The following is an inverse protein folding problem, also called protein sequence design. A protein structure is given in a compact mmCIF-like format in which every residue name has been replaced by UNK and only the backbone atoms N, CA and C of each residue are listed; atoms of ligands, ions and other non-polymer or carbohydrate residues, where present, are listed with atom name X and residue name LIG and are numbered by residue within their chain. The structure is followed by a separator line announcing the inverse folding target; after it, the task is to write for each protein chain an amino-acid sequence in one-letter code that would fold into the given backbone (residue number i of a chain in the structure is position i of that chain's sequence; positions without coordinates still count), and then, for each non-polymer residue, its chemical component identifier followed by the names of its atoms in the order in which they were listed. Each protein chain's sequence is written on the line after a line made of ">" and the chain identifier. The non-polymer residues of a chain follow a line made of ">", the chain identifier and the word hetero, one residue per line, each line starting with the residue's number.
data_IF_811057462035
#
_entry.id   IF_811057462035
#
_cell.length_a   1.000
_cell.length_b   1.000
_cell.length_c   1.000
_cell.angle_alpha   90.00
_cell.angle_beta   90.00
_cell.angle_gamma   90.00
#
_symmetry.space_group_name_H-M   'P 1'
#
loop_
_entity.id
_entity.type
_entity.pdbx_description
1 polymer ?
#
# COMPACT_ATOMS: atom_id res chain seq x y z
N UNK A 1 -32.29 51.57 34.05
CA UNK A 1 -31.52 50.71 33.79
C UNK A 1 -31.65 49.47 35.33
N UNK A 2 -32.14 48.47 34.93
CA UNK A 2 -32.04 47.22 35.74
C UNK A 2 -30.66 46.70 35.81
N UNK A 3 -29.73 46.70 36.80
CA UNK A 3 -28.36 45.83 37.03
C UNK A 3 -28.68 44.47 36.92
N UNK A 4 -27.83 44.23 36.74
CA UNK A 4 -27.68 42.75 36.21
C UNK A 4 -27.02 42.10 37.66
N UNK A 5 -27.72 41.33 37.82
CA UNK A 5 -27.82 40.60 39.25
C UNK A 5 -26.04 39.90 39.72
N UNK A 6 -25.09 40.13 40.20
CA UNK A 6 -23.98 39.88 40.15
C UNK A 6 -23.04 38.21 40.37
N UNK A 7 -24.67 37.52 40.35
CA UNK A 7 -24.48 35.90 39.73
C UNK A 7 -24.21 35.89 38.51
N UNK A 8 -25.08 36.35 37.55
CA UNK A 8 -24.95 36.49 36.09
C UNK A 8 -23.46 37.25 35.32
N UNK A 9 -22.88 37.78 36.01
CA UNK A 9 -21.38 38.48 35.93
C UNK A 9 -20.28 37.33 36.02
N UNK A 10 -20.68 36.52 37.21
CA UNK A 10 -19.34 35.36 36.93
C UNK A 10 -19.53 34.58 36.26
N UNK A 11 -20.75 33.85 35.90
CA UNK A 11 -20.49 32.90 34.83
C UNK A 11 -21.08 33.26 33.39
N UNK A 12 -21.15 34.48 32.82
CA UNK A 12 -21.79 35.38 31.47
C UNK A 12 -20.32 34.99 31.12
N UNK A 13 -18.95 35.22 31.07
CA UNK A 13 -17.76 34.07 30.43
C UNK A 13 -17.89 32.61 29.86
N UNK A 14 -18.09 31.58 31.42
CA UNK A 14 -18.60 30.23 30.81
C UNK A 14 -19.56 30.42 29.81
N UNK A 15 -20.74 30.95 30.16
CA UNK A 15 -22.21 30.48 28.85
C UNK A 15 -21.85 31.14 27.66
N UNK A 16 -20.61 32.48 27.49
CA UNK A 16 -20.60 32.47 26.00
C UNK A 16 -19.80 31.72 25.82
N UNK A 17 -18.50 31.00 26.30
CA UNK A 17 -17.73 30.78 25.58
C UNK A 17 -18.44 28.97 25.26
N UNK A 18 -18.91 28.26 26.41
CA UNK A 18 -19.91 27.24 25.84
C UNK A 18 -20.86 27.83 24.83
N UNK A 19 -21.36 28.35 24.38
CA UNK A 19 -22.19 29.11 23.99
C UNK A 19 -22.01 29.31 22.50
N UNK A 20 -20.71 29.93 22.14
CA UNK A 20 -19.96 29.67 21.26
C UNK A 20 -18.92 28.54 20.58
N UNK A 21 -18.76 27.70 21.60
CA UNK A 21 -18.34 26.64 21.51
C UNK A 21 -19.32 25.47 21.20
N UNK A 22 -20.81 25.72 21.30
CA UNK A 22 -21.86 24.95 20.86
C UNK A 22 -22.16 25.21 19.35
N UNK A 23 -22.25 26.26 18.86
CA UNK A 23 -22.48 27.23 17.53
C UNK A 23 -21.22 27.00 16.78
N UNK A 24 -19.83 26.84 17.29
CA UNK A 24 -18.97 26.39 16.43
C UNK A 24 -18.95 24.65 16.03
N UNK A 25 -19.30 23.82 17.34
CA UNK A 25 -19.82 22.62 17.08
C UNK A 25 -20.88 21.91 15.95
N UNK A 26 -22.14 22.60 16.36
CA UNK A 26 -23.38 22.37 15.33
C UNK A 26 -23.04 23.44 14.03
N UNK A 27 -22.60 24.17 13.95
CA UNK A 27 -23.11 24.73 12.69
C UNK A 27 -21.41 25.41 11.94
N UNK A 28 -20.61 25.58 12.60
CA UNK A 28 -19.36 26.03 12.05
C UNK A 28 -18.44 24.61 11.31
N UNK A 29 -18.57 23.71 12.76
CA UNK A 29 -17.63 22.06 12.06
C UNK A 29 -18.39 21.35 11.07
N UNK A 30 -19.67 21.29 11.19
CA UNK A 30 -20.34 20.57 9.59
C UNK A 30 -20.07 20.83 8.26
N UNK A 31 -20.34 22.27 8.27
CA UNK A 31 -20.12 22.89 7.35
C UNK A 31 -18.84 23.39 6.66
N UNK A 32 -17.95 22.59 8.11
CA UNK A 32 -16.13 22.56 7.54
C UNK A 32 -15.40 21.59 7.21
N UNK A 33 -16.69 20.66 6.95
CA UNK A 33 -16.40 18.90 6.38
C UNK A 33 -16.45 19.18 5.03
N UNK A 34 -15.96 18.77 4.17
CA UNK A 34 -15.99 18.97 2.37
C UNK A 34 -17.16 18.29 2.34
N UNK A 35 -17.89 18.82 1.54
CA UNK A 35 -19.35 18.20 0.78
C UNK A 35 -18.78 17.30 0.15
N UNK A 36 -20.09 15.91 0.26
CA UNK A 36 -20.28 15.09 -0.22
C UNK A 36 -20.06 14.77 -1.38
N UNK A 37 -19.72 14.31 -2.73
CA UNK A 37 -20.23 14.24 -3.87
C UNK A 37 -21.77 13.87 -4.53
N UNK A 38 -22.51 13.63 -3.32
CA UNK A 38 -23.99 13.89 -3.47
C UNK A 38 -24.41 14.99 -3.22
N UNK A 39 -24.04 15.53 -2.37
CA UNK A 39 -23.87 16.90 -1.90
C UNK A 39 -23.81 17.54 -3.21
N UNK A 40 -22.61 17.62 -3.85
CA UNK A 40 -22.32 18.82 -4.87
C UNK A 40 -23.51 18.52 -6.44
N UNK A 41 -24.18 17.54 -6.22
CA UNK A 41 -24.46 17.30 -7.33
C UNK A 41 -25.96 17.46 -6.55
N UNK A 42 -26.65 17.87 -5.23
CA UNK A 42 -28.37 18.20 -4.55
C UNK A 42 -28.64 17.09 -4.49
N UNK A 43 -28.43 15.76 -4.13
CA UNK A 43 -29.22 14.57 -3.78
C UNK A 43 -28.89 14.08 -2.84
N UNK A 44 -29.63 12.59 -2.41
CA UNK A 44 -29.53 12.30 -1.18
C UNK A 44 -28.25 10.88 -1.09
N UNK A 45 -27.51 10.84 -0.24
CA UNK A 45 -26.33 9.99 -0.02
C UNK A 45 -27.14 8.57 -0.35
N UNK A 46 -26.11 7.94 -1.04
CA UNK A 46 -26.45 6.46 -1.70
C UNK A 46 -27.42 6.80 -2.80
N UNK A 47 -28.28 7.81 -3.34
CA UNK A 47 -28.71 7.61 -4.60
C UNK A 47 -27.90 6.58 -4.95
N UNK A 48 -29.04 5.98 -6.42
CA UNK A 48 -29.15 4.99 -7.58
C UNK A 48 -28.60 6.13 -8.75
N UNK A 49 -27.71 4.97 -9.52
CA UNK A 49 -27.03 5.60 -10.37
C UNK A 49 -28.16 6.64 -11.53
N UNK A 50 -29.11 6.39 -11.74
CA UNK A 50 -30.17 6.88 -12.26
C UNK A 50 -30.46 8.17 -11.78
N UNK A 51 -30.78 8.60 -10.43
CA UNK A 51 -31.10 9.48 -9.78
C UNK A 51 -29.66 10.44 -9.99
N UNK A 52 -28.51 10.07 -10.13
CA UNK A 52 -27.32 10.75 -10.49
C UNK A 52 -27.09 11.16 -11.70
N UNK A 53 -27.71 10.23 -12.74
CA UNK A 53 -27.64 11.10 -14.15
C UNK A 53 -28.55 12.09 -14.10
N UNK A 54 -29.68 11.77 -13.44
CA UNK A 54 -31.45 12.70 -13.56
C UNK A 54 -31.24 14.12 -13.08
N UNK A 55 -30.25 14.28 -12.07
CA UNK A 55 -29.67 15.56 -10.94
C UNK A 55 -28.82 16.01 -12.09
N UNK A 56 -27.44 15.32 -12.70
CA UNK A 56 -26.52 16.18 -13.41
C UNK A 56 -27.42 16.58 -15.00
N UNK A 57 -28.45 16.08 -15.61
CA UNK A 57 -29.48 16.60 -16.74
C UNK A 57 -29.95 17.72 -16.48
N UNK A 58 -30.49 17.62 -15.08
CA UNK A 58 -31.48 18.86 -14.68
C UNK A 58 -30.13 20.25 -14.19
N UNK A 59 -28.68 19.87 -13.73
CA UNK A 59 -27.86 20.84 -13.82
C UNK A 59 -27.40 21.08 -15.10
N UNK A 60 -26.87 20.41 -16.10
CA UNK A 60 -26.35 20.76 -17.26
C UNK A 60 -27.07 21.41 -18.06
N UNK A 61 -28.66 20.94 -18.09
CA UNK A 61 -29.96 21.85 -18.96
C UNK A 61 -29.93 23.04 -18.73
N UNK A 62 -29.69 23.54 -17.56
CA UNK A 62 -29.62 25.22 -16.72
C UNK A 62 -28.29 25.56 -17.69
N UNK A 63 -27.73 24.75 -18.18
CA UNK A 63 -26.40 25.86 -18.53
C UNK A 63 -26.07 26.03 -19.70
N UNK A 64 -26.62 24.46 -20.39
CA UNK A 64 -27.06 24.44 -22.02
C UNK A 64 -27.88 26.06 -22.62
N UNK A 65 -29.10 25.95 -21.80
CA UNK A 65 -30.17 26.83 -22.01
C UNK A 65 -29.55 28.33 -21.45
N UNK A 66 -28.48 28.64 -20.90
CA UNK A 66 -27.93 30.29 -20.81
C UNK A 66 -28.48 30.77 -19.55
N UNK A 67 -29.48 29.70 -18.94
CA UNK A 67 -29.95 30.13 -17.76
C UNK A 67 -29.20 30.32 -15.72
N UNK A 68 -28.08 30.00 -16.36
CA UNK A 68 -27.11 29.75 -15.49
C UNK A 68 -25.83 29.43 -15.78
N UNK A 69 -24.91 30.36 -15.77
CA UNK A 69 -23.65 29.77 -16.18
C UNK A 69 -22.23 29.55 -15.07
N UNK A 70 -22.07 28.20 -14.85
CA UNK A 70 -21.18 27.67 -13.89
C UNK A 70 -20.02 28.67 -13.76
N UNK A 71 -19.24 28.32 -12.76
CA UNK A 71 -18.15 28.70 -12.46
C UNK A 71 -17.26 27.75 -13.01
N UNK A 72 -16.14 27.73 -13.74
CA UNK A 72 -14.86 26.56 -14.57
C UNK A 72 -15.16 25.37 -13.05
N UNK A 73 -14.42 26.43 -11.92
CA UNK A 73 -14.45 25.49 -10.73
C UNK A 73 -15.34 24.67 -10.29
N UNK A 74 -17.13 25.62 -10.16
CA UNK A 74 -17.91 24.43 -9.93
C UNK A 74 -18.03 23.28 -10.66
N UNK A 75 -18.25 23.52 -11.93
CA UNK A 75 -18.21 23.06 -13.32
C UNK A 75 -17.41 21.51 -13.20
N UNK A 76 -16.06 22.25 -12.76
CA UNK A 76 -15.08 20.51 -12.73
C UNK A 76 -15.87 19.87 -11.36
N UNK A 77 -16.15 20.62 -10.41
CA UNK A 77 -16.57 19.49 -9.06
C UNK A 77 -17.98 18.82 -9.46
N UNK A 78 -18.95 19.40 -10.07
CA UNK A 78 -20.10 18.74 -10.10
C UNK A 78 -19.76 17.56 -11.40
N UNK A 79 -19.03 18.00 -12.62
CA UNK A 79 -18.45 17.13 -13.40
C UNK A 79 -17.70 15.77 -13.13
N UNK A 80 -16.95 16.09 -11.92
CA UNK A 80 -16.36 14.81 -11.46
C UNK A 80 -16.93 14.31 -10.35
N UNK A 81 -18.10 14.58 -9.48
CA UNK A 81 -18.92 14.14 -9.22
C UNK A 81 -19.79 12.74 -10.15
N UNK A 82 -20.23 13.38 -10.92
CA UNK A 82 -20.98 13.10 -11.77
C UNK A 82 -20.51 12.00 -12.50
N UNK A 83 -19.22 11.78 -12.61
CA UNK A 83 -18.38 10.71 -13.26
C UNK A 83 -18.03 9.80 -12.22
N UNK A 84 -17.62 10.41 -11.44
CA UNK A 84 -16.92 9.46 -10.03
C UNK A 84 -18.24 8.43 -9.53
N UNK A 85 -19.93 9.29 -9.66
CA UNK A 85 -20.90 8.39 -9.23
C UNK A 85 -21.62 7.61 -9.86
N UNK A 86 -21.37 7.68 -11.65
CA UNK A 86 -22.05 7.10 -12.85
C UNK A 86 -21.32 5.61 -12.79
N UNK A 87 -20.03 6.14 -12.22
CA UNK A 87 -19.48 4.61 -12.49
C UNK A 87 -19.56 3.59 -11.19
N UNK A 88 -19.75 2.59 -11.93
CA UNK A 88 -20.30 1.41 -10.95
C UNK A 88 -19.86 0.67 -9.56
N UNK A 89 -17.93 0.62 -10.00
CA UNK A 89 -16.93 0.36 -9.17
C UNK A 89 -16.59 1.60 -8.03
N UNK A 90 -16.14 2.62 -9.03
CA UNK A 90 -15.89 3.66 -8.11
C UNK A 90 -17.00 3.90 -6.89
N UNK A 91 -18.76 4.25 -7.35
CA UNK A 91 -19.60 4.42 -6.35
C UNK A 91 -19.44 3.22 -5.34
N UNK A 92 -18.97 2.32 -5.87
CA UNK A 92 -19.30 0.96 -4.75
C UNK A 92 -18.10 1.26 -3.78
N UNK A 93 -16.81 1.47 -4.21
CA UNK A 93 -15.92 1.84 -3.28
C UNK A 93 -15.99 3.10 -2.36
N UNK A 94 -16.58 4.22 -2.96
CA UNK A 94 -16.54 5.34 -2.55
C UNK A 94 -18.23 5.15 -1.13
N UNK A 95 -18.80 4.90 -1.69
CA UNK A 95 -19.65 4.21 -0.56
C UNK A 95 -19.98 3.51 0.59
N UNK A 96 -19.10 2.30 0.31
CA UNK A 96 -18.78 1.05 1.03
C UNK A 96 -17.87 1.40 1.87
N UNK A 97 -16.42 2.40 1.29
CA UNK A 97 -15.27 2.49 2.31
C UNK A 97 -14.93 4.12 2.03
N UNK A 98 -15.48 5.16 1.85
CA UNK A 98 -15.33 6.56 1.47
C UNK A 98 -14.05 6.56 0.04
N UNK A 99 -13.55 5.50 -0.07
CA UNK A 99 -12.50 5.60 -1.24
C UNK A 99 -12.58 6.46 -2.15
N UNK A 100 -11.58 7.67 -2.43
CA UNK A 100 -11.93 8.57 -3.42
C UNK A 100 -10.48 9.08 -4.11
N UNK A 101 -9.76 7.85 -5.42
CA UNK A 101 -8.68 7.62 -4.85
C UNK A 101 -8.10 8.83 -6.76
N UNK A 102 -9.52 9.20 -6.70
CA UNK A 102 -8.80 10.38 -7.64
C UNK A 102 -8.79 12.14 -7.42
N UNK A 103 -9.16 12.58 -5.76
CA UNK A 103 -9.18 13.66 -5.93
C UNK A 103 -8.78 14.34 -6.07
N UNK A 104 -7.17 14.43 -6.03
CA UNK A 104 -5.77 15.36 -6.45
C UNK A 104 -6.00 15.75 -8.15
N UNK A 105 -6.78 14.77 -9.09
CA UNK A 105 -7.02 15.35 -10.25
C UNK A 105 -8.39 16.76 -10.43
N UNK A 106 -8.80 16.79 -9.45
CA UNK A 106 -9.82 17.54 -9.06
C UNK A 106 -9.11 18.91 -9.10
N UNK A 107 -8.19 19.25 -7.92
CA UNK A 107 -7.25 20.08 -7.68
C UNK A 107 -6.40 20.81 -9.23
N UNK A 108 -5.57 19.83 -9.62
CA UNK A 108 -5.05 20.30 -10.57
C UNK A 108 -5.81 20.59 -12.25
N UNK A 109 -6.91 20.03 -12.46
CA UNK A 109 -8.08 20.17 -13.66
C UNK A 109 -8.22 21.62 -12.87
N UNK A 110 -8.95 21.89 -11.58
CA UNK A 110 -9.47 23.24 -11.33
C UNK A 110 -8.18 24.63 -11.75
N UNK A 111 -6.98 24.15 -11.39
CA UNK A 111 -5.87 25.21 -11.60
C UNK A 111 -5.92 24.67 -13.30
N UNK A 112 -5.65 24.23 -13.83
CA UNK A 112 -5.13 23.95 -15.16
C UNK A 112 -6.21 24.61 -16.01
N UNK A 113 -7.65 24.58 -15.69
CA UNK A 113 -8.74 25.14 -16.61
C UNK A 113 -9.07 26.65 -16.06
N UNK A 114 -8.83 27.05 -14.83
CA UNK A 114 -9.26 28.44 -14.14
C UNK A 114 -9.39 29.69 -15.25
N UNK A 115 -8.75 29.71 -16.38
CA UNK A 115 -8.63 31.02 -17.59
C UNK A 115 -9.72 30.59 -18.62
N UNK A 116 -10.10 29.31 -18.76
CA UNK A 116 -10.73 28.52 -19.51
C UNK A 116 -12.64 28.55 -19.35
N UNK A 117 -13.14 29.15 -20.42
CA UNK A 117 -14.51 29.00 -20.37
C UNK A 117 -15.18 27.14 -19.82
N UNK A 118 -16.10 27.00 -18.94
CA UNK A 118 -16.18 25.37 -19.16
C UNK A 118 -16.59 24.64 -20.14
N UNK A 119 -17.42 25.38 -21.41
CA UNK A 119 -17.54 25.21 -22.40
C UNK A 119 -16.39 24.24 -23.54
N UNK A 120 -15.20 24.94 -22.77
CA UNK A 120 -13.92 24.30 -23.83
C UNK A 120 -12.96 23.60 -22.85
N UNK A 121 -14.02 22.80 -21.66
CA UNK A 121 -13.16 21.83 -21.08
C UNK A 121 -13.13 20.30 -21.30
N UNK A 122 -12.30 19.65 -22.04
CA UNK A 122 -12.14 18.26 -22.84
C UNK A 122 -12.96 17.31 -21.88
N UNK A 123 -14.05 16.95 -22.34
CA UNK A 123 -14.72 15.60 -21.36
C UNK A 123 -14.22 14.45 -21.94
N UNK A 124 -14.30 12.92 -21.30
CA UNK A 124 -14.55 13.12 -19.58
C UNK A 124 -13.04 13.72 -18.93
N UNK A 125 -13.44 13.70 -17.54
CA UNK A 125 -12.38 14.50 -17.00
C UNK A 125 -11.73 13.30 -16.08
N UNK A 126 -12.37 12.31 -16.35
CA UNK A 126 -11.91 10.70 -15.58
C UNK A 126 -11.61 9.78 -16.17
N UNK A 127 -10.62 9.20 -16.75
CA UNK A 127 -10.26 7.75 -17.44
C UNK A 127 -10.86 6.87 -16.70
N UNK A 128 -11.36 6.23 -17.20
CA UNK A 128 -11.84 4.84 -16.61
C UNK A 128 -10.96 3.79 -17.22
N UNK A 129 -9.72 3.34 -15.90
CA UNK A 129 -8.93 2.37 -16.17
C UNK A 129 -9.81 1.35 -16.75
N UNK A 130 -9.23 1.02 -18.09
CA UNK A 130 -9.73 -0.11 -18.84
C UNK A 130 -9.37 -1.10 -18.31
N UNK A 131 -10.17 -1.89 -17.14
CA UNK A 131 -10.50 -3.19 -16.97
C UNK A 131 -9.20 -4.49 -16.33
N UNK A 132 -8.25 -3.77 -16.39
CA UNK A 132 -7.17 -4.17 -16.63
C UNK A 132 -6.74 -5.69 -15.64
N UNK A 133 -7.33 -5.01 -14.60
CA UNK A 133 -6.43 -5.59 -13.01
C UNK A 133 -6.94 -7.13 -13.08
N UNK A 134 -8.55 -7.16 -13.49
CA UNK A 134 -8.86 -8.74 -13.82
C UNK A 134 -8.53 -10.37 -13.72
N UNK A 135 -7.72 -9.60 -15.58
CA UNK A 135 -6.77 -10.69 -15.92
C UNK A 135 -5.49 -10.46 -15.36
N UNK A 136 -4.90 -9.84 -14.58
CA UNK A 136 -3.75 -9.65 -14.42
C UNK A 136 -4.04 -10.27 -12.69
N UNK A 137 -4.81 -9.94 -12.00
CA UNK A 137 -4.70 -10.93 -10.37
C UNK A 137 -4.66 -12.13 -10.20
N UNK A 138 -3.85 -12.45 -9.16
CA UNK A 138 -3.53 -13.99 -8.62
C UNK A 138 -3.82 -14.18 -7.47
N UNK A 139 -4.11 -15.13 -7.17
CA UNK A 139 -4.32 -15.62 -5.60
C UNK A 139 -5.26 -15.17 -5.02
N UNK A 140 -6.53 -14.44 -5.56
CA UNK A 140 -7.55 -14.10 -5.26
C UNK A 140 -8.03 -14.64 -4.32
N UNK A 141 -8.55 -14.12 -2.85
CA UNK A 141 -8.94 -14.75 -1.36
C UNK A 141 -10.52 -14.02 -1.43
N UNK A 142 -11.27 -14.84 -1.42
CA UNK A 142 -12.87 -15.17 -1.06
C UNK A 142 -13.00 -14.88 0.58
N UNK A 143 -14.21 -14.38 0.97
CA UNK A 143 -14.64 -14.98 2.75
C UNK A 143 -14.34 -16.35 2.85
N UNK A 144 -14.72 -17.38 1.60
CA UNK A 144 -14.60 -18.84 2.08
C UNK A 144 -13.61 -19.35 2.13
N UNK A 145 -12.84 -18.91 1.05
CA UNK A 145 -10.99 -19.56 0.89
C UNK A 145 -10.59 -18.97 1.99
N UNK A 146 -10.69 -17.82 2.48
CA UNK A 146 -9.64 -17.07 3.59
C UNK A 146 -9.94 -17.64 4.72
N UNK A 147 -10.97 -18.79 5.37
CA UNK A 147 -10.61 -19.18 6.79
C UNK A 147 -10.28 -20.86 6.39
N UNK A 148 -9.89 -21.34 5.17
CA UNK A 148 -9.36 -21.98 4.94
C UNK A 148 -8.09 -21.87 5.48
N UNK A 149 -7.55 -20.44 4.69
CA UNK A 149 -6.05 -20.56 4.25
C UNK A 149 -5.35 -19.90 5.79
N UNK A 150 -6.30 -19.33 6.74
CA UNK A 150 -5.71 -19.07 8.62
C UNK A 150 -5.61 -20.15 8.80
N UNK A 151 -6.50 -21.52 8.80
CA UNK A 151 -6.62 -22.67 9.66
C UNK A 151 -5.16 -23.28 9.30
N UNK A 152 -4.54 -23.42 8.07
CA UNK A 152 -2.82 -23.33 7.81
C UNK A 152 -2.01 -23.08 8.54
N UNK A 153 -2.22 -22.23 9.49
CA UNK A 153 -0.96 -21.71 10.13
C UNK A 153 0.73 -20.99 9.44
N UNK A 154 0.01 -20.37 8.08
CA UNK A 154 0.92 -20.14 7.02
C UNK A 154 1.10 -18.57 7.06
N UNK A 155 2.18 -17.95 6.98
CA UNK A 155 2.43 -16.34 7.55
C UNK A 155 2.31 -16.01 5.95
N UNK A 156 0.86 -14.81 5.61
CA UNK A 156 0.57 -14.49 4.46
C UNK A 156 0.92 -13.02 4.39
N UNK A 157 0.96 -12.79 3.61
CA UNK A 157 0.95 -11.14 2.70
C UNK A 157 -0.49 -10.69 1.65
N UNK A 158 -1.01 -9.78 2.49
CA UNK A 158 -2.50 -9.57 1.73
C UNK A 158 -2.57 -8.02 1.21
N UNK A 159 -2.75 -8.14 -0.24
CA UNK A 159 -3.17 -7.28 -0.95
C UNK A 159 -4.80 -6.68 -0.71
N UNK A 160 -5.15 -6.02 -0.24
CA UNK A 160 -6.51 -5.21 -0.68
C UNK A 160 -6.48 -4.12 -2.14
N UNK A 161 -7.21 -4.56 -2.65
CA UNK A 161 -7.43 -3.53 -4.43
C UNK A 161 -8.90 -3.61 -4.42
N UNK A 162 -8.59 -2.46 -5.61
CA UNK A 162 -10.01 -2.65 -6.61
C UNK A 162 -9.84 -2.17 -7.80
N UNK A 163 -10.56 -3.60 -8.57
CA UNK A 163 -10.45 -3.09 -10.21
C UNK A 163 -10.51 -1.79 -10.84
N UNK A 164 -11.33 -0.87 -10.06
CA UNK A 164 -11.46 0.81 -10.57
C UNK A 164 -10.30 1.60 -10.00
N UNK A 165 -9.04 1.54 -9.25
CA UNK A 165 -8.57 2.11 -8.99
C UNK A 165 -7.05 1.91 -9.73
N UNK A 166 -6.77 3.41 -10.34
CA UNK A 166 -5.46 3.28 -11.61
C UNK A 166 -4.54 3.36 -10.31
N UNK A 167 -4.47 3.52 -9.18
CA UNK A 167 -3.11 3.25 -8.14
C UNK A 167 -2.85 1.92 -8.18
N UNK A 168 -3.88 1.08 -7.76
CA UNK A 168 -3.90 -0.30 -8.04
C UNK A 168 -2.94 -0.94 -9.40
N UNK A 169 -3.91 -0.27 -10.08
CA UNK A 169 -2.98 -0.86 -11.63
C UNK A 169 -1.55 -0.77 -11.88
N UNK A 170 -1.44 0.09 -11.10
CA UNK A 170 0.04 0.70 -11.67
C UNK A 170 0.97 -0.51 -10.89
N UNK A 171 0.34 -0.61 -9.52
CA UNK A 171 1.52 -1.37 -8.41
C UNK A 171 0.88 -3.03 -8.78
N UNK A 172 0.36 -3.50 -9.40
CA UNK A 172 0.06 -4.67 -9.60
C UNK A 172 1.78 -5.55 -10.11
N UNK A 173 2.62 -5.04 -10.88
CA UNK A 173 3.78 -5.64 -11.61
C UNK A 173 4.41 -5.40 -10.27
N UNK A 174 4.54 -4.41 -9.35
CA UNK A 174 5.35 -4.79 -7.91
C UNK A 174 5.16 -5.59 -7.00
N UNK A 175 3.64 -5.69 -7.17
CA UNK A 175 2.82 -6.87 -6.66
C UNK A 175 3.30 -8.28 -6.85
N UNK A 176 3.20 -8.81 -8.20
CA UNK A 176 3.89 -9.68 -8.94
C UNK A 176 5.48 -10.20 -8.49
N UNK A 177 6.09 -9.42 -8.43
CA UNK A 177 7.77 -9.31 -8.38
C UNK A 177 7.34 -9.81 -6.56
N UNK A 178 7.00 -8.51 -5.77
CA UNK A 178 7.05 -9.27 -4.32
C UNK A 178 6.38 -10.71 -3.80
N UNK A 179 5.84 -11.12 -5.08
CA UNK A 179 5.01 -12.64 -4.35
C UNK A 179 5.92 -13.59 -5.10
N UNK A 180 7.04 -13.24 -6.29
CA UNK A 180 8.06 -14.48 -6.56
C UNK A 180 8.90 -14.25 -5.47
N UNK A 181 9.32 -12.93 -5.10
CA UNK A 181 10.26 -12.61 -4.17
C UNK A 181 10.23 -13.68 -2.35
N UNK A 182 8.60 -13.51 -2.31
CA UNK A 182 8.04 -14.01 -1.11
C UNK A 182 8.00 -15.71 -1.51
N UNK A 183 8.07 -16.44 -2.07
CA UNK A 183 7.48 -17.61 -2.92
C UNK A 183 8.60 -18.64 -2.00
N UNK A 184 7.76 -19.18 -1.38
CA UNK A 184 8.61 -20.62 -0.49
C UNK A 184 9.05 -19.99 0.69
N UNK A 185 8.73 -18.77 1.64
CA UNK A 185 8.82 -18.33 2.55
C UNK A 185 7.55 -17.75 2.97
N UNK A 186 6.42 -16.63 2.72
CA UNK A 186 5.27 -16.74 2.80
C UNK A 186 4.43 -16.47 1.94
N UNK A 187 2.80 -17.11 2.20
CA UNK A 187 2.30 -16.85 0.97
C UNK A 187 1.52 -15.52 0.72
N UNK A 188 1.06 -15.24 -0.09
CA UNK A 188 0.79 -14.06 -0.56
C UNK A 188 -0.58 -14.08 -1.55
N UNK A 189 -1.71 -13.02 -1.14
CA UNK A 189 -3.22 -13.06 -1.85
C UNK A 189 -3.68 -11.88 -2.05
N UNK A 190 -4.62 -11.82 -2.41
CA UNK A 190 -5.19 -10.78 -3.28
C UNK A 190 -6.74 -10.54 -3.03
N UNK A 191 -7.15 -9.59 -2.07
CA UNK A 191 -8.55 -9.32 -1.71
C UNK A 191 -9.18 -8.33 -2.74
N UNK A 192 -10.11 -8.48 -3.65
CA UNK A 192 -11.18 -7.31 -4.54
C UNK A 192 -12.24 -6.43 -3.33
N UNK A 193 -12.41 -5.30 -3.37
CA UNK A 193 -13.03 -4.40 -2.80
C UNK A 193 -14.64 -5.63 -2.90
N UNK A 194 -15.24 -5.53 -3.41
CA UNK A 194 -16.59 -6.59 -4.08
C UNK A 194 -16.46 -7.71 -2.99
N UNK A 195 -15.65 -8.43 -2.35
CA UNK A 195 -16.07 -9.45 -1.24
C UNK A 195 -15.78 -8.08 -0.03
N UNK A 196 -17.16 -7.69 0.50
CA UNK A 196 -17.13 -6.79 1.36
C UNK A 196 -17.26 -7.27 2.51
N UNK A 197 -17.22 -8.42 2.93
CA UNK A 197 -17.29 -9.40 4.29
C UNK A 197 -15.70 -9.05 4.42
N UNK A 198 -14.53 -9.54 3.48
CA UNK A 198 -13.54 -9.78 3.97
C UNK A 198 -12.39 -8.31 3.85
N UNK A 199 -13.04 -7.58 3.28
CA UNK A 199 -12.71 -6.38 2.83
C UNK A 199 -12.60 -5.52 3.97
N UNK A 200 -14.03 -5.29 4.40
CA UNK A 200 -14.59 -5.15 5.78
C UNK A 200 -14.00 -5.18 7.16
N UNK A 201 -13.79 -6.19 7.16
CA UNK A 201 -12.59 -7.35 8.24
C UNK A 201 -10.96 -6.79 8.39
N UNK A 202 -10.51 -6.62 7.09
CA UNK A 202 -9.16 -6.30 6.99
C UNK A 202 -9.19 -4.53 7.12
N UNK A 203 -10.23 -4.43 6.72
CA UNK A 203 -10.40 -2.29 6.85
C UNK A 203 -10.00 -2.03 8.06
N UNK A 204 -9.90 -0.85 8.47
CA UNK A 204 -9.81 0.29 9.61
C UNK A 204 -11.21 0.51 10.33
N UNK A 205 -11.84 1.15 11.40
CA UNK A 205 -13.16 1.35 11.59
C UNK A 205 -12.97 2.52 12.46
N UNK A 206 -13.56 3.46 11.76
CA UNK A 206 -13.96 5.07 12.12
C UNK A 206 -14.96 4.25 13.61
N UNK A 207 -15.06 5.84 14.63
CA UNK A 207 -15.72 5.89 15.67
C UNK A 207 -17.41 5.44 15.08
N UNK A 208 -17.66 5.72 14.21
CA UNK A 208 -19.16 5.69 13.31
C UNK A 208 -19.09 3.98 12.90
N UNK A 209 -18.24 2.84 13.14
CA UNK A 209 -18.24 1.49 12.34
C UNK A 209 -17.77 1.64 11.41
N UNK A 210 -17.79 2.75 10.79
CA UNK A 210 -17.64 2.74 8.69
C UNK A 210 -16.35 2.08 8.83
N UNK A 211 -16.40 0.96 7.98
CA UNK A 211 -14.70 1.03 7.05
C UNK A 211 -13.99 1.78 6.40
N UNK A 212 -12.59 2.11 6.89
CA UNK A 212 -12.27 2.64 5.83
C UNK A 212 -10.40 1.97 5.86
N UNK A 213 -10.00 2.90 5.00
CA UNK A 213 -8.38 2.56 4.85
C UNK A 213 -7.59 3.29 4.54
N UNK A 214 -6.70 4.66 5.57
CA UNK A 214 -6.42 5.18 6.33
C UNK A 214 -5.17 6.08 4.98
N UNK A 215 -4.39 5.38 4.33
CA UNK A 215 -3.52 5.46 3.14
C UNK A 215 -4.53 5.03 2.16
N UNK A 216 -5.21 5.03 1.59
CA UNK A 216 -6.39 4.50 0.46
C UNK A 216 -5.77 3.00 0.08
N UNK A 217 -5.74 2.99 -1.18
CA UNK A 217 -5.80 1.27 -2.16
C UNK A 217 -4.26 1.77 -2.88
N UNK A 218 -3.67 0.46 -2.91
CA UNK A 218 -3.63 -0.75 -2.60
C UNK A 218 -3.67 -0.64 -0.58
N UNK A 219 -3.78 -1.24 -0.07
CA UNK A 219 -3.72 -1.62 1.17
C UNK A 219 -3.16 -2.88 1.67
N UNK A 220 -1.99 -3.01 2.45
CA UNK A 220 -1.33 -4.43 2.36
C UNK A 220 -1.52 -5.04 4.04
N UNK A 221 -1.92 -5.61 3.97
CA UNK A 221 -2.10 -6.51 5.98
C UNK A 221 -1.09 -8.03 5.41
N UNK A 222 -0.39 -8.40 6.65
CA UNK A 222 -0.01 -9.25 6.99
C UNK A 222 -0.31 -10.16 8.31
N UNK A 223 -0.77 -11.35 8.09
CA UNK A 223 -0.63 -12.08 9.60
C UNK A 223 1.20 -12.83 9.86
N UNK A 224 1.16 -12.82 10.66
CA UNK A 224 2.59 -13.12 11.38
C UNK A 224 2.18 -15.14 11.61
N UNK A 225 3.50 -15.53 11.77
CA UNK A 225 3.63 -16.99 11.87
C UNK A 225 2.41 -17.55 13.38
N UNK A 226 3.09 -16.51 14.21
CA UNK A 226 2.16 -16.62 15.77
C UNK A 226 0.72 -16.52 16.45
N UNK A 227 0.15 -15.90 14.64
CA UNK A 227 -0.81 -15.17 14.85
C UNK A 227 -2.58 -16.21 15.55
N UNK A 228 -2.81 -16.26 16.52
CA UNK A 228 -3.54 -17.01 17.36
C UNK A 228 -5.17 -16.49 16.84
N UNK A 229 -5.01 -14.78 16.48
CA UNK A 229 -6.62 -13.76 16.95
C UNK A 229 -6.55 -13.37 15.61
N UNK A 230 -8.05 -13.15 15.65
CA UNK A 230 -8.45 -12.97 14.40
C UNK A 230 -8.47 -11.34 14.33
N UNK A 231 -7.30 -10.49 15.24
CA UNK A 231 -7.13 -9.71 15.11
C UNK A 231 -5.34 -8.88 15.06
N UNK A 232 -4.89 -9.91 15.04
CA UNK A 232 -3.22 -10.25 15.08
C UNK A 232 -3.00 -9.84 13.73
N UNK A 233 -3.19 -9.37 12.86
CA UNK A 233 -2.40 -9.24 11.67
C UNK A 233 -2.02 -7.78 11.87
N UNK A 234 -1.09 -7.00 11.16
CA UNK A 234 -0.28 -6.09 10.72
C UNK A 234 -0.63 -4.95 9.51
N UNK A 235 -0.38 -4.22 9.33
CA UNK A 235 -0.56 -3.24 8.49
C UNK A 235 0.96 -2.70 8.34
N UNK A 236 0.92 -2.62 6.77
CA UNK A 236 2.12 -1.72 5.82
C UNK A 236 1.57 -0.47 5.94
N UNK A 237 2.85 0.73 6.61
CA UNK A 237 2.42 1.81 6.46
C UNK A 237 3.36 2.39 5.54
N UNK A 238 4.40 2.02 4.44
CA UNK A 238 5.36 2.12 4.13
C UNK A 238 5.02 2.92 2.38
N UNK A 239 6.67 2.48 2.21
CA UNK A 239 5.83 3.14 0.60
C UNK A 239 5.65 1.74 -0.32
N UNK A 240 4.90 2.29 -1.21
CA UNK A 240 4.39 0.91 -2.06
C UNK A 240 4.90 0.40 -3.12
N UNK A 241 6.37 -0.37 -2.80
CA UNK A 241 7.38 -0.66 -3.83
C UNK A 241 8.32 -1.88 -3.90
N UNK A 242 8.86 -2.60 -4.16
CA UNK A 242 9.02 -3.92 -4.02
C UNK A 242 10.21 -4.27 -2.74
N UNK A 243 11.26 -3.55 -2.66
CA UNK A 243 12.10 -3.71 -1.52
C UNK A 243 11.87 -3.32 0.09
N UNK A 244 10.90 -2.04 -0.15
CA UNK A 244 10.35 -1.79 1.21
C UNK A 244 9.36 -2.80 1.95
N UNK A 245 8.31 -3.10 1.07
CA UNK A 245 7.49 -4.05 1.30
C UNK A 245 8.06 -5.49 1.82
N UNK A 246 8.89 -5.61 0.84
CA UNK A 246 9.49 -7.31 1.45
C UNK A 246 10.73 -6.98 2.64
N UNK A 247 11.13 -5.88 2.55
CA UNK A 247 12.50 -6.18 3.41
C UNK A 247 11.81 -5.68 4.97
N UNK A 248 10.03 -5.42 5.02
CA UNK A 248 8.92 -4.98 6.20
C UNK A 248 8.99 -6.38 6.33
N UNK A 249 8.23 -7.18 5.06
CA UNK A 249 7.80 -8.72 5.72
C UNK A 249 8.94 -9.64 6.04
N UNK A 250 10.19 -9.78 5.44
CA UNK A 250 10.93 -10.48 6.19
C UNK A 250 11.76 -10.01 7.08
N UNK A 251 11.87 -8.66 7.57
CA UNK A 251 12.39 -8.54 9.18
C UNK A 251 10.92 -8.31 10.21
N UNK A 252 10.11 -7.61 9.71
CA UNK A 252 9.19 -7.24 11.34
C UNK A 252 8.05 -8.10 11.45
N UNK A 253 7.45 -8.95 10.43
CA UNK A 253 6.76 -9.75 10.42
C UNK A 253 7.57 -11.17 10.29
N UNK A 254 8.54 -11.43 9.64
CA UNK A 254 8.89 -12.97 9.82
C UNK A 254 10.60 -12.69 10.96
N UNK A 255 10.40 -12.08 10.93
CA UNK A 255 11.54 -11.91 12.10
C UNK A 255 13.22 -12.59 11.82
N UNK A 256 13.37 -12.23 10.37
CA UNK A 256 14.09 -13.09 9.43
C UNK A 256 15.36 -11.79 9.88
N UNK A 257 16.92 -12.27 9.79
CA UNK A 257 17.84 -12.00 10.26
C UNK A 257 18.52 -11.19 9.03
N UNK A 258 19.12 -9.97 8.95
CA UNK A 258 19.47 -9.28 7.98
C UNK A 258 20.84 -9.44 7.94
N UNK A 259 21.29 -9.85 6.57
CA UNK A 259 22.49 -10.90 5.53
C UNK A 259 23.42 -9.23 5.39
N UNK A 260 24.35 -8.53 5.95
CA UNK A 260 25.21 -8.00 5.44
C UNK A 260 26.05 -8.06 4.23
N UNK A 261 26.16 -6.67 3.26
CA UNK A 261 26.75 -6.40 2.52
C UNK A 261 28.97 -6.00 3.43
N UNK A 262 30.14 -7.37 2.94
CA UNK A 262 31.34 -6.61 3.06
C UNK A 262 31.81 -6.18 1.79
N UNK A 263 32.73 -5.47 1.85
CA UNK A 263 34.06 -5.06 0.98
C UNK A 263 35.11 -6.11 1.14
N UNK A 264 36.41 -6.03 -0.36
CA UNK A 264 37.51 -6.75 0.22
C UNK A 264 38.02 -6.87 1.38
N UNK A 265 38.20 -5.31 1.39
CA UNK A 265 39.12 -4.89 2.81
C UNK A 265 38.52 -6.01 3.82
N UNK A 266 37.06 -5.32 3.99
CA UNK A 266 36.07 -6.24 5.60
C UNK A 266 35.45 -7.50 5.56
N UNK A 267 35.43 -8.14 4.47
CA UNK A 267 35.19 -9.65 4.32
C UNK A 267 35.77 -10.29 5.65
N UNK A 268 36.83 -10.03 5.10
CA UNK A 268 37.59 -11.44 5.97
C UNK A 268 38.24 -10.85 7.30
N UNK A 269 38.46 -9.60 8.01
CA UNK A 269 38.16 -9.47 9.47
C UNK A 269 36.74 -9.19 10.27
N UNK A 270 35.74 -8.51 9.47
CA UNK A 270 34.80 -8.46 9.79
C UNK A 270 33.48 -9.71 10.26
N UNK A 271 33.34 -10.58 8.90
CA UNK A 271 33.16 -11.56 8.73
C UNK A 271 33.79 -13.05 9.37
N UNK A 272 34.69 -13.15 7.94
CA UNK A 272 35.35 -14.49 8.45
C UNK A 272 35.83 -14.86 9.90
N UNK A 273 36.67 -13.92 10.10
CA UNK A 273 37.49 -13.74 11.62
C UNK A 273 36.34 -13.94 12.86
N UNK A 274 35.40 -13.57 12.28
CA UNK A 274 34.40 -12.87 13.77
C UNK A 274 33.35 -14.04 13.43
N UNK A 275 33.30 -15.01 12.32
CA UNK A 275 32.27 -15.81 12.67
C UNK A 275 32.91 -17.20 13.36
N UNK A 276 32.19 -17.77 14.18
CA UNK A 276 31.95 -18.85 15.08
C UNK A 276 33.18 -20.10 14.05
N UNK A 277 34.27 -20.20 14.49
CA UNK A 277 34.98 -21.30 13.72
C UNK A 277 35.01 -22.72 12.75
N UNK A 278 33.36 -23.32 14.09
CA UNK A 278 32.82 -24.05 13.75
C UNK A 278 31.61 -24.25 12.58
N UNK A 279 31.34 -22.87 12.16
CA UNK A 279 30.14 -22.58 11.13
C UNK A 279 31.16 -22.55 9.89
N UNK A 280 29.68 -22.94 9.12
CA UNK A 280 30.16 -22.98 7.54
C UNK A 280 29.89 -21.43 7.29
N UNK A 281 31.17 -20.82 6.66
CA UNK A 281 30.85 -18.94 5.75
C UNK A 281 30.41 -19.17 4.54
N UNK A 282 28.90 -19.12 4.50
CA UNK A 282 28.43 -19.11 2.97
C UNK A 282 28.49 -17.62 2.63
N UNK A 283 28.97 -17.16 1.82
CA UNK A 283 29.43 -15.65 0.92
C UNK A 283 28.57 -15.88 -0.27
N UNK A 284 27.39 -14.90 -0.60
CA UNK A 284 26.97 -14.49 -1.57
C UNK A 284 27.46 -13.41 -2.35
N UNK A 285 27.79 -13.65 -3.94
CA UNK A 285 28.38 -12.78 -4.68
C UNK A 285 27.19 -12.10 -5.38
N UNK A 286 26.91 -10.93 -5.40
CA UNK A 286 25.89 -10.13 -6.33
C UNK A 286 26.28 -9.07 -7.09
N UNK A 287 25.63 -9.23 -8.43
CA UNK A 287 26.24 -8.16 -8.99
C UNK A 287 25.39 -6.68 -8.95
N UNK A 288 24.14 -6.92 -8.44
CA UNK A 288 23.43 -5.71 -8.10
C UNK A 288 23.24 -4.96 -6.93
N UNK A 289 23.60 -5.33 -5.78
CA UNK A 289 23.67 -4.95 -4.30
C UNK A 289 22.50 -5.00 -3.98
N UNK A 290 21.35 -5.48 -4.23
CA UNK A 290 20.30 -5.75 -3.80
C UNK A 290 20.37 -6.20 -2.55
N UNK A 291 19.39 -6.28 -1.51
CA UNK A 291 19.08 -6.69 -0.45
C UNK A 291 19.12 -8.04 -0.44
N UNK A 292 19.51 -9.02 0.61
CA UNK A 292 19.27 -10.30 0.65
C UNK A 292 17.77 -10.52 0.56
N UNK A 293 17.41 -11.65 -0.50
CA UNK A 293 16.18 -12.07 -1.02
C UNK A 293 15.57 -12.60 0.70
N UNK A 294 14.49 -12.77 1.07
CA UNK A 294 13.65 -13.40 1.61
C UNK A 294 13.99 -15.22 1.65
N UNK A 295 14.16 -15.72 0.96
CA UNK A 295 14.60 -16.94 1.07
C UNK A 295 15.86 -17.25 1.67
N UNK A 296 17.02 -16.59 1.32
CA UNK A 296 18.34 -16.63 1.73
C UNK A 296 18.45 -16.10 2.88
N UNK A 297 17.64 -15.10 3.72
CA UNK A 297 17.57 -14.53 5.36
C UNK A 297 16.97 -15.78 5.96
N UNK A 298 15.94 -16.38 5.63
CA UNK A 298 14.95 -17.95 5.81
C UNK A 298 16.03 -19.10 5.87
N UNK A 299 16.88 -19.12 5.07
CA UNK A 299 17.91 -19.88 4.76
C UNK A 299 19.01 -19.81 6.38
N UNK A 300 19.29 -18.39 6.45
CA UNK A 300 19.99 -17.81 7.35
C UNK A 300 19.88 -18.21 8.71
N UNK A 301 18.42 -17.97 8.76
CA UNK A 301 17.79 -18.27 10.41
C UNK A 301 17.59 -19.45 9.91
N UNK A 302 17.23 -21.16 9.31
CA UNK A 302 17.30 -21.90 9.83
C UNK A 302 18.71 -23.16 10.16
N UNK A 303 19.50 -22.10 9.10
CA UNK A 303 21.17 -22.70 9.56
C UNK A 303 21.63 -21.84 10.23
N UNK A 304 21.39 -20.69 11.30
CA UNK A 304 21.84 -20.27 12.11
C UNK A 304 22.84 -21.01 13.27
N UNK A 305 22.78 -21.80 13.49
CA UNK A 305 23.61 -22.79 14.72
C UNK A 305 25.32 -23.40 13.69
N UNK A 306 24.70 -23.88 12.40
CA UNK A 306 25.86 -23.79 11.58
C UNK A 306 26.79 -23.50 10.28
N UNK A 307 25.95 -22.60 9.85
CA UNK A 307 26.54 -21.35 9.02
C UNK A 307 26.33 -19.97 9.08
N UNK A 308 26.84 -19.04 8.66
CA UNK A 308 27.14 -17.56 8.68
C UNK A 308 26.31 -17.16 7.51
N UNK A 309 25.98 -16.17 7.31
CA UNK A 309 26.01 -15.57 5.89
C UNK A 309 26.56 -14.17 5.67
N UNK A 310 26.98 -13.85 4.54
CA UNK A 310 27.44 -12.75 4.06
C UNK A 310 26.97 -12.83 2.73
N UNK A 311 26.81 -11.25 1.97
CA UNK A 311 26.93 -10.63 0.96
C UNK A 311 28.07 -10.14 0.38
N UNK A 312 28.72 -9.78 -0.50
CA UNK A 312 29.39 -8.75 -1.50
C UNK A 312 29.04 -8.71 -2.60
N UNK A 313 29.15 -7.27 -2.71
CA UNK A 313 28.96 -6.63 -4.18
C UNK A 313 30.22 -7.46 -4.86
N UNK A 314 30.18 -7.82 -6.27
CA UNK A 314 30.81 -8.40 -7.25
C UNK A 314 31.05 -7.78 -8.29
N UNK A 315 31.77 -6.24 -8.62
CA UNK A 315 32.59 -6.01 -9.94
C UNK A 315 33.84 -6.22 -10.01
N UNK A 316 33.70 -6.07 -11.45
CA UNK A 316 35.21 -6.34 -12.92
C UNK A 316 36.66 -5.91 -12.28
N UNK A 317 36.57 -4.93 -11.44
CA UNK A 317 37.77 -4.29 -10.93
C UNK A 317 38.32 -5.22 -9.75
N UNK A 318 37.34 -5.71 -9.22
CA UNK A 318 37.40 -7.08 -8.70
C UNK A 318 38.46 -8.52 -8.24
N UNK A 319 37.67 -8.40 -9.68
CA UNK A 319 37.83 -10.02 -10.09
C UNK A 319 38.68 -10.94 -9.89
N UNK A 320 39.90 -10.28 -9.93
CA UNK A 320 41.26 -11.00 -10.07
C UNK A 320 41.55 -11.72 -8.27
N UNK A 321 40.76 -10.27 -7.37
CA UNK A 321 41.46 -10.83 -6.16
C UNK A 321 40.38 -11.67 -5.61
N UNK A 322 39.00 -11.83 -5.89
CA UNK A 322 37.78 -13.03 -5.90
C UNK A 322 37.96 -14.40 -6.18
N UNK A 323 38.39 -14.25 -7.37
CA UNK A 323 39.25 -15.36 -8.02
C UNK A 323 40.46 -16.46 -7.24
N UNK A 324 41.35 -15.16 -7.09
CA UNK A 324 42.78 -15.76 -5.88
C UNK A 324 42.66 -16.19 -4.73
N UNK A 325 41.19 -15.48 -4.07
CA UNK A 325 40.66 -16.12 -2.70
C UNK A 325 39.98 -16.67 -2.41
N UNK A 326 38.44 -17.21 -3.56
CA UNK A 326 37.46 -18.29 -3.28
C UNK A 326 37.16 -18.55 -4.68
N UNK A 327 38.22 -18.64 -6.07
CA UNK A 327 37.99 -18.95 -7.08
C UNK A 327 36.15 -18.45 -7.77
N UNK A 328 35.98 -17.41 -7.12
CA UNK A 328 34.89 -16.80 -8.20
C UNK A 328 35.20 -15.89 -9.32
N UNK A 329 34.60 -16.47 -10.40
CA UNK A 329 35.04 -16.09 -11.68
C UNK A 329 33.66 -14.92 -12.10
N UNK A 330 32.74 -14.96 -11.59
CA UNK A 330 31.56 -13.96 -12.04
C UNK A 330 30.25 -14.58 -11.10
N UNK A 331 29.99 -13.09 -11.03
CA UNK A 331 28.59 -13.40 -9.98
C UNK A 331 27.37 -13.53 -11.17
N UNK A 332 26.42 -13.62 -10.60
CA UNK A 332 25.87 -15.06 -9.11
C UNK A 332 26.40 -15.85 -8.81
N UNK A 333 27.28 -15.67 -7.83
CA UNK A 333 28.04 -17.11 -7.08
C UNK A 333 27.39 -17.36 -5.26
N UNK A 334 27.61 -18.91 -5.08
CA UNK A 334 27.52 -19.03 -3.94
C UNK A 334 29.10 -19.73 -3.37
N UNK A 335 29.88 -19.38 -2.24
CA UNK A 335 31.19 -19.92 -2.10
C UNK A 335 30.88 -20.24 -0.24
N UNK A 336 31.11 -21.39 -0.08
CA UNK A 336 30.84 -22.30 0.98
C UNK A 336 32.60 -22.44 1.84
N UNK A 337 32.79 -21.86 2.53
CA UNK A 337 33.78 -22.07 3.80
C UNK A 337 33.85 -22.99 4.75
N UNK A 338 34.13 -24.55 5.14
CA UNK A 338 34.55 -25.02 5.87
C UNK A 338 35.23 -24.87 6.87
N UNK A 339 36.88 -24.70 6.50
CA UNK A 339 38.22 -25.02 7.71
C UNK A 339 38.89 -23.78 6.96
N UNK A 340 39.56 -22.71 7.63
CA UNK A 340 40.87 -22.58 7.29
C UNK A 340 41.83 -23.64 6.97
N UNK A 341 42.22 -23.07 5.01
CA UNK A 341 42.82 -23.84 4.32
C UNK A 341 42.01 -24.88 3.71
N UNK A 342 40.98 -25.02 3.99
CA UNK A 342 40.21 -26.13 2.69
C UNK A 342 39.71 -25.12 1.47
N UNK A 343 39.93 -25.95 0.75
CA UNK A 343 39.76 -24.69 -0.66
C UNK A 343 38.26 -24.83 -0.85
N UNK A 344 37.61 -23.57 -0.84
CA UNK A 344 36.30 -23.04 -1.14
C UNK A 344 35.54 -24.10 -2.22
N UNK A 345 34.41 -24.31 -1.93
CA UNK A 345 33.26 -25.08 -2.77
C UNK A 345 32.32 -23.49 -3.33
N UNK A 346 32.26 -23.68 -4.64
CA UNK A 346 31.96 -22.60 -5.41
C UNK A 346 30.51 -23.05 -5.95
N UNK A 347 29.84 -22.25 -6.23
CA UNK A 347 27.96 -22.89 -6.82
C UNK A 347 27.70 -21.15 -7.63
N UNK A 348 28.28 -21.75 -9.42
CA UNK A 348 27.60 -20.47 -10.33
C UNK A 348 26.42 -20.72 -10.69
N UNK A 349 25.02 -19.71 -10.75
CA UNK A 349 24.10 -20.37 -11.53
C UNK A 349 23.31 -19.33 -10.74
N UNK A 350 21.80 -19.11 -11.81
CA UNK A 350 20.56 -18.26 -11.36
C UNK A 350 19.52 -18.59 -10.56
N UNK A 351 19.70 -17.90 -9.36
CA UNK A 351 18.63 -18.16 -8.47
C UNK A 351 17.25 -18.64 -8.69
N UNK A 352 16.57 -18.48 -9.56
CA UNK A 352 15.20 -18.64 -10.13
C UNK A 352 15.32 -20.64 -10.19
N UNK A 353 16.30 -21.24 -9.81
CA UNK A 353 16.06 -22.65 -10.09
C UNK A 353 16.40 -23.69 -8.99
N UNK A 354 16.89 -22.95 -7.78
CA UNK A 354 17.53 -24.05 -6.69
C UNK A 354 15.97 -24.21 -5.73
N UNK A 355 15.14 -25.21 -6.09
CA UNK A 355 14.39 -26.36 -5.11
C UNK A 355 14.73 -27.20 -5.45
N UNK A 356 15.58 -27.23 -4.21
CA UNK A 356 16.33 -28.63 -3.35
C UNK A 356 14.98 -29.17 -2.71
#
# INVERSE_FOLDING_TARGET
>A
MAALPQFLKRYYFPIVTFSLGLFFQLFVLPRSYPPSHYDVLGIEQFAPIEDVAAAYDRLSSKWFSGLETPATTEFVKIRYAFELLSNPLWKRDYDLFNIDDQLHVTELLTEQYAELKFSNIPLPLLNASSSGLTNQAFNVLTSENFISIMSETKTILIQVYSDGSARCAKFISSWKSIAILLDGVADTGMVELGDVQLTSYLAEKKPTKQPFFRNGLPSLVAYPPDCKSSKCYVRYQGDLSVDPVVDWMATSVLGLPRILYYTKETLVPNFIAKSGQHKVKVIFFSKTGERATPFLRQAAKDYWAYASFAMVLWREEDSSIWWNLFHVESAPAFVFLKDSGVDPVVYHGMLLTLKC
#
